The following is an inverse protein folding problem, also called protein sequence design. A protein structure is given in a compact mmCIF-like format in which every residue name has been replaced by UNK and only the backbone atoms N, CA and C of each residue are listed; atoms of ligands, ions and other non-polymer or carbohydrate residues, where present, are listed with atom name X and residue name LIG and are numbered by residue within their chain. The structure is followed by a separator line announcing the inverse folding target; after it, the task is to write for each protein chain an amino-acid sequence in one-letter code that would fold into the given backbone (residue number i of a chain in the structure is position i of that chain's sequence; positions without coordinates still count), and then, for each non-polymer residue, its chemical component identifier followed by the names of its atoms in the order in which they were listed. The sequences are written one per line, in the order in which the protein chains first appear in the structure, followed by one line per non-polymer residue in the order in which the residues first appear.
data_IF_181275554050
#
_entry.id   IF_181275554050
#
_cell.length_a   1.000
_cell.length_b   1.000
_cell.length_c   1.000
_cell.angle_alpha   90.00
_cell.angle_beta   90.00
_cell.angle_gamma   90.00
#
_symmetry.space_group_name_H-M   'P 1'
#
loop_
_entity.id
_entity.type
_entity.pdbx_description
1 polymer ?
#
# COMPACT_ATOMS: atom_id res chain seq x y z
N UNK A 1 2.64 16.78 2.97
CA UNK A 1 2.57 14.84 2.59
C UNK A 1 2.90 15.23 1.23
N UNK A 2 4.12 14.42 0.02
CA UNK A 2 4.08 14.38 -1.01
C UNK A 2 2.93 13.28 -1.45
N UNK A 3 2.97 13.07 -2.73
CA UNK A 3 2.52 11.80 -3.29
C UNK A 3 4.00 10.87 -3.24
N UNK A 4 4.62 11.14 -3.44
CA UNK A 4 5.61 9.80 -2.94
C UNK A 4 5.57 9.46 -1.37
N UNK A 5 5.46 10.14 -0.71
CA UNK A 5 5.58 10.20 0.69
C UNK A 5 4.16 9.06 0.69
N UNK A 6 3.18 9.34 -0.04
CA UNK A 6 1.92 8.96 0.24
C UNK A 6 2.03 7.24 -0.34
N UNK A 7 2.51 6.98 -1.34
CA UNK A 7 2.93 5.82 -1.73
C UNK A 7 3.80 4.92 -1.51
N UNK A 8 5.19 5.55 -0.63
CA UNK A 8 6.03 4.74 0.22
C UNK A 8 5.23 4.74 1.33
N UNK A 9 4.73 4.70 1.82
CA UNK A 9 4.02 4.78 3.46
C UNK A 9 2.93 3.19 2.98
N UNK A 10 2.22 3.25 2.20
CA UNK A 10 1.04 2.55 1.08
C UNK A 10 1.99 1.27 0.79
N UNK A 11 3.30 1.53 0.25
CA UNK A 11 3.66 0.28 0.17
C UNK A 11 4.22 -0.52 1.17
N UNK A 12 5.06 0.16 2.26
CA UNK A 12 5.12 -0.52 3.50
C UNK A 12 3.89 -1.08 4.02
N UNK A 13 2.70 -0.33 4.47
CA UNK A 13 1.70 -1.15 4.89
C UNK A 13 1.19 -2.04 4.25
N UNK A 14 1.05 -2.09 2.69
CA UNK A 14 0.75 -3.19 2.05
C UNK A 14 1.72 -4.69 2.18
N UNK A 15 3.38 -4.54 2.48
CA UNK A 15 4.04 -5.10 3.12
C UNK A 15 3.85 -6.04 4.11
N UNK A 16 3.65 -5.04 5.22
CA UNK A 16 3.35 -5.54 5.96
C UNK A 16 2.04 -6.32 6.21
N UNK A 17 0.92 -6.77 4.85
CA UNK A 17 -0.29 -7.22 5.39
C UNK A 17 -1.63 -6.36 6.19
N UNK A 18 -0.69 -5.16 6.61
CA UNK A 18 -2.31 -4.09 7.19
C UNK A 18 -3.70 -4.08 6.30
N UNK A 19 -3.49 -4.38 4.78
CA UNK A 19 -4.65 -3.97 4.54
C UNK A 19 -5.32 -5.75 3.99
N UNK A 20 -4.75 -6.49 4.72
CA UNK A 20 -5.75 -8.29 5.47
C UNK A 20 -6.79 -7.88 6.19
N UNK A 21 -6.60 -6.79 7.34
CA UNK A 21 -6.94 -6.32 8.23
C UNK A 21 -8.74 -5.71 7.72
N UNK A 22 -9.27 -6.18 8.03
CA UNK A 22 -11.49 -5.18 7.92
C UNK A 22 -11.34 -3.85 8.31
N UNK A 23 -11.38 -3.30 7.59
CA UNK A 23 -11.38 -1.55 7.91
C UNK A 23 -10.25 -0.76 7.46
N UNK A 24 -9.18 -1.74 7.68
CA UNK A 24 -7.89 -1.01 7.41
C UNK A 24 -8.05 -0.04 5.87
N UNK A 25 -8.27 -0.16 4.85
CA UNK A 25 -8.67 0.58 3.60
C UNK A 25 -9.39 2.15 3.88
N UNK A 26 -10.56 2.17 4.78
CA UNK A 26 -10.94 3.46 4.94
C UNK A 26 -10.23 3.89 6.68
N UNK A 27 -9.41 3.25 7.29
CA UNK A 27 -8.86 3.97 8.80
C UNK A 27 -7.05 4.73 7.73
N UNK A 28 -7.02 3.95 6.86
CA UNK A 28 -5.47 4.45 6.06
C UNK A 28 -6.01 5.23 5.11
N UNK A 29 -7.00 5.23 4.43
CA UNK A 29 -7.33 6.59 3.72
C UNK A 29 -7.87 7.60 4.52
N UNK A 30 -9.14 7.74 5.47
CA UNK A 30 -8.70 8.93 6.41
C UNK A 30 -7.08 9.55 7.03
N UNK A 31 -6.30 8.57 7.87
CA UNK A 31 -5.06 9.07 7.92
C UNK A 31 -4.19 9.75 6.77
N UNK A 32 -4.34 9.72 5.69
CA UNK A 32 -3.64 9.83 4.32
C UNK A 32 -4.44 10.87 4.06
N UNK A 33 -5.26 11.47 4.39
CA UNK A 33 -6.13 12.55 3.78
C UNK A 33 -7.00 11.87 2.44
N UNK A 34 -7.16 11.03 1.94
CA UNK A 34 -7.51 10.46 0.49
C UNK A 34 -8.81 9.79 0.67
N UNK A 35 -9.42 9.95 -0.97
CA UNK A 35 -10.45 8.69 -1.18
C UNK A 35 -10.11 7.72 -0.55
N UNK A 36 -11.19 6.49 -0.61
CA UNK A 36 -10.88 4.86 -0.94
C UNK A 36 -10.33 4.37 -1.94
N UNK A 37 -11.09 5.31 -2.80
CA UNK A 37 -10.37 4.94 -4.10
C UNK A 37 -9.15 5.15 -5.09
N UNK A 38 -8.82 6.74 -4.37
CA UNK A 38 -7.32 6.65 -4.07
C UNK A 38 -6.45 5.88 -3.96
N UNK A 39 -6.66 5.65 -2.79
CA UNK A 39 -5.67 4.56 -1.69
C UNK A 39 -5.74 3.04 -2.85
N UNK A 40 -6.67 2.54 -3.09
CA UNK A 40 -6.71 1.69 -3.91
C UNK A 40 -5.78 1.73 -5.39
N UNK A 41 -6.24 3.13 -5.58
CA UNK A 41 -5.18 3.38 -6.84
C UNK A 41 -3.46 3.29 -6.80
N UNK A 42 -3.30 3.73 -5.09
CA UNK A 42 -1.88 3.38 -4.37
C UNK A 42 -1.44 2.20 -4.18
N UNK A 43 -2.53 1.29 -3.62
CA UNK A 43 -2.31 -0.16 -3.37
C UNK A 43 -1.42 -0.90 -4.36
N UNK A 44 -2.60 -0.18 -5.96
CA UNK A 44 -2.32 -0.87 -6.88
C UNK A 44 -0.92 -0.48 -7.20
N UNK A 45 -1.07 0.53 -7.63
CA UNK A 45 1.09 0.97 -7.82
C UNK A 45 1.62 0.03 -6.79
N UNK A 46 1.45 0.29 -5.27
CA UNK A 46 2.05 -0.38 -4.55
C UNK A 46 2.58 -1.96 -4.94
N UNK A 47 1.59 -3.06 -5.47
CA UNK A 47 1.85 -4.18 -5.81
C UNK A 47 2.51 -4.24 -7.12
N UNK A 48 2.49 -3.49 -8.12
CA UNK A 48 3.65 -3.43 -8.80
C UNK A 48 4.98 -3.34 -8.75
N UNK A 49 5.65 -2.79 -7.85
CA UNK A 49 6.70 -3.21 -7.27
C UNK A 49 7.04 -3.90 -6.00
N UNK A 50 5.70 -5.16 -6.11
CA UNK A 50 6.31 -6.03 -5.17
C UNK A 50 5.84 -7.21 -5.98
N UNK A 51 6.65 -7.97 -6.85
CA UNK A 51 6.39 -9.50 -7.05
C UNK A 51 6.89 -9.90 -6.55
N UNK A 52 5.66 -10.79 -5.50
CA UNK A 52 6.50 -11.69 -4.85
C UNK A 52 7.19 -13.03 -5.59
N UNK A 53 8.19 -12.99 -5.69
CA UNK A 53 9.03 -14.29 -6.34
C UNK A 53 8.87 -15.07 -5.04
N UNK A 54 8.09 -16.00 -5.95
CA UNK A 54 8.09 -17.26 -4.42
C UNK A 54 9.07 -18.29 -4.60
N UNK A 55 10.08 -18.12 -4.95
CA UNK A 55 11.52 -18.58 -4.76
C UNK A 55 12.71 -17.70 -4.08
N UNK A 56 13.11 -17.60 -3.09
CA UNK A 56 13.46 -17.53 -1.91
C UNK A 56 14.79 -17.38 -2.84
N UNK A 57 15.46 -16.14 -3.58
CA UNK A 57 16.99 -15.83 -3.38
C UNK A 57 16.75 -14.41 -3.63
N UNK A 58 17.48 -13.67 -3.28
CA UNK A 58 17.82 -12.25 -3.05
C UNK A 58 19.27 -12.28 -4.00
N UNK A 59 19.22 -10.92 -5.14
CA UNK A 59 20.32 -10.41 -5.74
C UNK A 59 19.66 -8.82 -6.03
#
# INVERSE_FOLDING_TARGET
MSLDEKISIVKFLNADGVFLFKDAVGKVASKLKVSEATLYRYIKKAKKGVTHNENGNIH
#
